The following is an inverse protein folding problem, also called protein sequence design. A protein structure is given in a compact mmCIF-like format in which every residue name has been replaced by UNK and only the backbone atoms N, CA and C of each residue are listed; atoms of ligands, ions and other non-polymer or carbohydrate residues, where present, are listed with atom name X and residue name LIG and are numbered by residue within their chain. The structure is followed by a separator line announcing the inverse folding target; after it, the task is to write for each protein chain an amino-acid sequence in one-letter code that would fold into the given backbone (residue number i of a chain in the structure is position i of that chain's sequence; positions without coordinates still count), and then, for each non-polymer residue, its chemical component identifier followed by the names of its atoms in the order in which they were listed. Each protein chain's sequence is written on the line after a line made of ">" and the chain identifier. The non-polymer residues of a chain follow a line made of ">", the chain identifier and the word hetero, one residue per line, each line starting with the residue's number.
data_IF_471101036491
#
_entry.id   IF_471101036491
#
_cell.length_a   1.000
_cell.length_b   1.000
_cell.length_c   1.000
_cell.angle_alpha   90.00
_cell.angle_beta   90.00
_cell.angle_gamma   90.00
#
_symmetry.space_group_name_H-M   'P 1'
#
loop_
_entity.id
_entity.type
_entity.pdbx_description
1 polymer ?
#
# COMPACT_ATOMS: atom_id res chain seq x y z
N UNK A 1 9.08 -14.10 -19.68
CA UNK A 1 8.47 -12.93 -19.75
C UNK A 1 7.91 -11.70 -18.98
N UNK A 2 8.45 -10.46 -19.47
CA UNK A 2 8.30 -9.55 -18.83
C UNK A 2 7.40 -9.04 -19.36
N UNK A 3 6.40 -8.52 -17.93
CA UNK A 3 5.24 -7.43 -17.92
C UNK A 3 6.19 -6.36 -17.52
N UNK A 4 6.17 -5.14 -18.92
CA UNK A 4 6.54 -4.12 -18.42
C UNK A 4 4.87 -3.31 -18.10
N UNK A 5 4.81 -3.30 -17.15
CA UNK A 5 3.31 -1.95 -16.49
C UNK A 5 3.55 -0.84 -16.98
N UNK A 6 3.34 -0.35 -17.97
CA UNK A 6 2.94 0.81 -18.50
C UNK A 6 1.88 1.72 -17.36
N UNK A 7 2.62 2.77 -17.25
CA UNK A 7 2.04 3.82 -16.30
C UNK A 7 0.34 4.12 -16.72
N UNK A 8 -0.65 3.23 -16.89
CA UNK A 8 -1.99 4.09 -16.97
C UNK A 8 -2.35 5.32 -16.35
N UNK A 9 -2.98 5.93 -16.76
CA UNK A 9 -4.04 7.11 -15.93
C UNK A 9 -4.93 6.68 -15.42
N UNK A 10 -5.02 5.41 -14.54
CA UNK A 10 -6.07 5.15 -13.57
C UNK A 10 -6.55 6.22 -12.51
N UNK A 11 -7.90 6.42 -12.71
CA UNK A 11 -8.77 7.45 -12.03
C UNK A 11 -8.67 7.41 -10.59
N UNK A 12 -8.20 7.29 -9.14
CA UNK A 12 -8.50 7.49 -7.88
C UNK A 12 -7.65 8.57 -7.42
N UNK A 13 -8.94 8.97 -6.60
CA UNK A 13 -9.13 10.17 -5.62
C UNK A 13 -9.02 10.08 -4.16
N UNK A 14 -8.37 10.55 -3.05
CA UNK A 14 -8.76 10.55 -1.59
C UNK A 14 -10.00 11.62 -1.45
N UNK A 15 -10.62 10.84 -0.62
CA UNK A 15 -12.16 11.84 -0.41
C UNK A 15 -11.69 11.43 1.04
N UNK A 16 -13.05 12.31 2.23
CA UNK A 16 -13.51 12.33 3.17
C UNK A 16 -14.27 11.51 3.76
N UNK A 17 -14.30 10.09 3.99
CA UNK A 17 -15.67 9.28 4.22
C UNK A 17 -15.93 9.68 5.68
N UNK A 18 -17.04 9.30 6.05
CA UNK A 18 -17.97 9.54 6.98
C UNK A 18 -17.57 8.89 8.13
N UNK A 19 -17.37 7.70 8.11
CA UNK A 19 -16.55 6.59 9.21
C UNK A 19 -15.46 6.23 9.71
N UNK A 20 -14.82 6.44 7.97
CA UNK A 20 -12.88 6.77 8.81
C UNK A 20 -12.23 7.77 8.46
N UNK A 21 -12.60 8.84 8.87
CA UNK A 21 -11.67 10.00 7.84
C UNK A 21 -11.45 10.09 6.53
N UNK A 22 -10.74 9.29 6.05
CA UNK A 22 -10.17 8.86 4.77
C UNK A 22 -10.68 7.82 3.76
N UNK A 23 -10.57 8.04 2.77
CA UNK A 23 -11.21 6.90 1.88
C UNK A 23 -10.46 7.48 0.24
N UNK A 24 -10.36 6.32 -0.75
CA UNK A 24 -10.06 6.32 -1.81
C UNK A 24 -10.95 5.83 -2.44
N UNK A 25 -11.12 6.32 -3.94
CA UNK A 25 -12.90 6.09 -5.01
C UNK A 25 -11.99 6.71 -6.08
N UNK A 26 -12.18 5.37 -7.06
CA UNK A 26 -12.25 4.97 -8.08
C UNK A 26 -12.88 6.07 -9.21
N UNK A 27 -12.19 7.15 -9.78
CA UNK A 27 -13.44 7.89 -10.60
C UNK A 27 -13.82 7.56 -12.21
N UNK A 28 -13.55 6.20 -12.75
CA UNK A 28 -13.40 5.48 -13.79
C UNK A 28 -13.42 4.18 -13.36
N UNK A 29 -14.39 3.61 -14.13
CA UNK A 29 -14.20 1.95 -14.18
C UNK A 29 -12.66 1.54 -13.96
N UNK A 30 -12.39 0.66 -14.08
CA UNK A 30 -10.99 -0.03 -13.31
C UNK A 30 -11.13 -1.62 -13.78
N UNK A 31 -10.45 -1.88 -14.55
CA UNK A 31 -10.63 -3.37 -14.78
C UNK A 31 -9.24 -4.34 -13.62
N UNK A 32 -9.52 -5.46 -13.60
CA UNK A 32 -8.89 -6.86 -12.70
C UNK A 32 -7.44 -6.56 -13.28
N UNK A 33 -6.67 -6.75 -12.14
CA UNK A 33 -5.63 -6.62 -12.34
C UNK A 33 -4.42 -5.70 -12.68
N UNK A 34 -5.53 -4.27 -11.84
CA UNK A 34 -4.85 -3.17 -12.49
C UNK A 34 -3.88 -2.57 -11.62
N UNK A 35 -2.47 -2.17 -11.91
CA UNK A 35 -1.84 -1.25 -10.62
C UNK A 35 -2.60 0.11 -11.23
N UNK A 36 -3.22 0.28 -9.76
CA UNK A 36 -3.90 1.95 -9.42
C UNK A 36 -2.37 3.12 -9.17
N UNK A 37 -2.07 2.63 -7.94
CA UNK A 37 -0.75 3.36 -7.49
C UNK A 37 0.18 2.54 -6.65
N UNK A 38 1.36 3.48 -6.30
CA UNK A 38 2.35 2.81 -5.19
C UNK A 38 1.78 3.70 -3.84
N UNK A 39 2.12 3.00 -2.75
CA UNK A 39 1.73 3.34 -1.18
C UNK A 39 3.08 3.88 -0.92
N UNK A 40 3.38 5.45 -1.19
CA UNK A 40 4.27 5.71 -1.02
C UNK A 40 4.75 6.41 0.06
N UNK A 41 5.87 6.68 0.79
CA UNK A 41 6.99 7.22 1.63
C UNK A 41 8.10 6.90 1.88
N UNK A 42 8.86 7.39 3.71
CA UNK A 42 9.38 7.06 4.50
C UNK A 42 9.33 5.13 4.35
N UNK A 43 10.65 4.93 4.19
CA UNK A 43 11.19 3.62 4.72
C UNK A 43 11.69 3.47 5.55
N UNK A 44 11.08 2.61 6.63
CA UNK A 44 11.74 2.56 8.00
C UNK A 44 12.35 1.20 8.22
N UNK A 45 13.03 1.01 8.76
CA UNK A 45 13.64 0.20 9.71
C UNK A 45 13.11 -0.11 11.06
N UNK A 46 11.70 -1.23 11.79
CA UNK A 46 11.19 -0.99 13.10
C UNK A 46 11.48 -2.47 13.41
N UNK A 47 11.75 -2.18 14.61
CA UNK A 47 11.40 -3.32 16.02
C UNK A 47 10.32 -4.09 16.11
N UNK A 48 10.10 -5.59 15.64
CA UNK A 48 8.50 -6.05 15.89
C UNK A 48 8.40 -5.62 17.37
N UNK A 49 8.77 -5.47 18.54
CA UNK A 49 8.33 -4.89 19.73
C UNK A 49 8.18 -3.27 19.46
N UNK A 50 8.18 -2.80 18.90
CA UNK A 50 7.93 -1.33 18.84
C UNK A 50 7.22 -1.30 17.78
N UNK A 51 6.74 -2.19 16.55
CA UNK A 51 5.45 -2.06 15.84
C UNK A 51 4.39 -2.51 16.34
N UNK A 52 3.97 -3.05 17.66
CA UNK A 52 2.91 -3.11 18.59
C UNK A 52 2.63 -2.13 18.82
N UNK A 53 3.38 -1.04 19.37
CA UNK A 53 3.63 0.54 20.52
C UNK A 53 3.14 1.74 19.63
N UNK A 54 3.72 1.30 18.63
CA UNK A 54 3.51 2.38 17.54
C UNK A 54 1.82 3.22 17.63
N UNK A 55 1.64 4.82 17.86
CA UNK A 55 0.41 5.25 17.49
C UNK A 55 0.05 5.19 16.59
N UNK A 56 0.99 5.10 15.08
CA UNK A 56 0.34 5.15 13.84
C UNK A 56 0.32 3.61 12.97
N UNK A 57 -0.37 2.92 13.88
CA UNK A 57 -0.76 1.85 13.09
C UNK A 57 -1.59 1.77 11.53
N UNK A 58 -2.10 2.73 11.73
CA UNK A 58 -3.02 2.89 10.66
C UNK A 58 -2.52 3.43 8.90
N UNK A 59 -1.44 3.87 9.49
CA UNK A 59 -0.32 4.87 8.32
C UNK A 59 1.06 4.33 7.93
N UNK A 60 0.91 3.06 8.81
CA UNK A 60 2.19 2.11 8.65
C UNK A 60 1.98 0.63 7.65
N UNK A 61 2.64 0.30 7.03
CA UNK A 61 2.25 -0.75 5.87
C UNK A 61 3.49 -1.83 6.02
N UNK A 62 3.51 -2.73 6.94
CA UNK A 62 4.34 -3.57 7.07
C UNK A 62 4.71 -4.51 5.46
N UNK A 63 5.97 -4.58 5.63
CA UNK A 63 6.64 -5.59 4.19
C UNK A 63 6.99 -6.65 4.90
N UNK A 64 6.57 -7.51 3.76
CA UNK A 64 7.08 -9.04 4.10
C UNK A 64 8.08 -9.74 3.90
N UNK A 65 8.90 -8.52 3.13
CA UNK A 65 10.42 -8.97 2.67
C UNK A 65 11.69 -8.66 4.47
N UNK A 66 11.81 -9.86 4.64
CA UNK A 66 12.45 -9.51 5.42
C UNK A 66 13.99 -9.31 5.58
N UNK A 67 14.63 -8.01 5.88
CA UNK A 67 15.74 -7.77 6.02
C UNK A 67 16.98 -8.72 6.18
N UNK A 68 18.26 -8.51 5.14
CA UNK A 68 19.41 -10.06 5.55
C UNK A 68 20.04 -9.53 7.00
N UNK A 69 20.68 -10.37 7.66
CA UNK A 69 21.20 -9.93 9.08
C UNK A 69 20.41 -9.89 10.09
N UNK A 70 19.05 -9.41 10.17
CA UNK A 70 18.16 -8.70 11.19
C UNK A 70 17.86 -10.21 11.77
N UNK A 71 17.91 -11.40 11.57
CA UNK A 71 17.69 -12.18 12.24
C UNK A 71 15.70 -12.45 12.45
N UNK A 72 14.98 -11.82 11.86
CA UNK A 72 13.71 -11.67 11.79
C UNK A 72 12.87 -10.46 13.41
N UNK A 73 14.04 -9.87 13.90
CA UNK A 73 13.77 -9.38 14.80
C UNK A 73 13.34 -7.73 14.45
N UNK A 74 13.73 -7.44 13.24
CA UNK A 74 13.52 -6.00 12.35
C UNK A 74 12.28 -6.10 11.22
N UNK A 75 12.03 -5.85 10.55
CA UNK A 75 11.02 -5.52 9.57
C UNK A 75 11.38 -4.24 8.74
N UNK A 76 10.41 -4.34 7.75
CA UNK A 76 10.79 -2.89 6.82
C UNK A 76 9.42 -2.50 6.96
N UNK A 77 8.94 -1.09 7.27
CA UNK A 77 7.92 -0.66 7.32
C UNK A 77 7.75 0.17 6.14
N UNK A 78 6.95 1.22 5.35
CA UNK A 78 6.40 2.30 4.90
C UNK A 78 5.44 3.38 5.74
N UNK A 79 5.83 4.59 6.29
CA UNK A 79 5.24 5.11 7.06
C UNK A 79 4.54 6.41 6.39
N UNK A 80 3.39 6.23 6.46
CA UNK A 80 2.26 7.78 5.44
C UNK A 80 2.07 8.40 6.29
N UNK A 81 1.94 8.50 7.74
CA UNK A 81 0.86 9.18 8.84
C UNK A 81 1.30 10.39 8.20
N UNK A 82 2.37 11.59 8.11
CA UNK A 82 2.11 12.77 8.43
C UNK A 82 2.10 13.36 6.57
N UNK A 83 2.76 12.51 5.90
CA UNK A 83 3.14 12.97 4.80
C UNK A 83 2.56 11.37 3.92
N UNK A 84 1.82 11.15 2.87
CA UNK A 84 1.28 10.04 2.23
C UNK A 84 1.52 9.92 0.65
N UNK A 85 1.24 8.88 -0.23
CA UNK A 85 0.50 9.43 -1.67
C UNK A 85 -1.15 9.02 -1.14
N UNK A 86 -1.61 9.16 -2.16
CA UNK A 86 -3.02 9.19 -1.99
C UNK A 86 -4.11 7.52 -1.32
N UNK A 87 -3.08 6.43 -1.59
CA UNK A 87 -3.13 5.71 -1.26
C UNK A 87 -3.27 5.30 0.42
N UNK A 88 -2.66 6.03 1.27
CA UNK A 88 -2.60 6.05 2.61
C UNK A 88 -3.76 6.16 3.17
N UNK A 89 -4.66 6.40 2.38
CA UNK A 89 -6.38 6.31 2.56
C UNK A 89 -7.40 5.17 2.57
N UNK A 90 -6.30 3.92 1.74
CA UNK A 90 -6.74 2.73 1.36
C UNK A 90 -6.62 2.18 2.72
N UNK A 91 -8.85 2.26 3.15
CA UNK A 91 -8.81 1.63 4.05
C UNK A 91 -9.07 0.08 4.30
N UNK A 92 -9.20 -0.72 5.09
CA UNK A 92 -9.05 -2.45 5.32
C UNK A 92 -10.45 -2.74 4.97
N UNK A 93 -10.44 -3.84 4.21
CA UNK A 93 -11.89 -5.14 4.08
C UNK A 93 -12.08 -5.90 4.10
N UNK A 94 -12.52 -6.86 4.92
CA UNK A 94 -11.82 -8.21 5.26
C UNK A 94 -12.11 -9.34 4.07
N UNK A 95 -13.59 -9.16 3.62
CA UNK A 95 -13.02 -10.19 2.39
C UNK A 95 -14.67 -10.06 1.36
N UNK A 96 -14.52 -9.71 0.13
CA UNK A 96 -13.77 -10.01 -0.64
C UNK A 96 -13.38 -8.14 -1.05
N UNK A 97 -12.03 -7.88 -0.85
CA UNK A 97 -11.96 -6.50 -1.08
C UNK A 97 -11.33 -6.30 -2.88
N UNK A 98 -12.04 -5.12 -3.05
CA UNK A 98 -11.58 -5.04 -4.72
C UNK A 98 -10.16 -5.11 -4.91
N UNK A 99 -9.76 -4.26 -4.13
CA UNK A 99 -8.48 -3.44 -3.79
C UNK A 99 -7.59 -4.39 -3.03
N UNK A 100 -5.62 -5.24 -3.34
CA UNK A 100 -5.16 -5.61 -2.45
C UNK A 100 -3.80 -4.74 -2.12
N UNK A 101 -3.07 -4.45 -1.33
CA UNK A 101 -1.28 -4.12 -1.25
C UNK A 101 -0.24 -5.35 -2.08
N UNK A 102 0.38 -5.28 -2.81
CA UNK A 102 0.93 -5.97 -3.21
C UNK A 102 2.79 -5.82 -3.36
N UNK A 103 3.47 -6.50 -2.05
CA UNK A 103 5.17 -5.79 -2.83
C UNK A 103 5.62 -6.29 -3.73
N UNK A 104 6.16 -5.47 -4.62
CA UNK A 104 6.80 -5.54 -5.63
C UNK A 104 8.37 -4.95 -5.99
N UNK A 105 9.29 -5.87 -6.46
CA UNK A 105 10.69 -5.77 -6.71
C UNK A 105 10.93 -5.09 -7.96
N UNK A 106 11.65 -4.27 -8.15
CA UNK A 106 12.17 -3.93 -9.32
C UNK A 106 13.68 -3.37 -9.19
N UNK A 107 14.77 -4.18 -8.89
CA UNK A 107 16.14 -4.19 -9.25
C UNK A 107 16.41 -4.16 -7.75
N UNK A 108 16.88 -3.80 -6.77
CA UNK A 108 17.52 -3.42 -5.49
C UNK A 108 16.20 -2.18 -4.93
N UNK A 109 15.34 -1.75 -6.08
CA UNK A 109 13.89 -0.96 -4.80
C UNK A 109 12.80 -2.34 -4.58
N UNK A 110 12.52 -1.79 -3.30
CA UNK A 110 10.88 -2.48 -2.75
C UNK A 110 10.13 -1.65 -3.15
N UNK A 111 8.96 -1.82 -3.90
CA UNK A 111 7.83 -0.97 -3.62
C UNK A 111 6.81 -1.75 -3.19
N UNK A 112 5.59 -0.69 -2.44
CA UNK A 112 3.81 -1.47 -2.30
C UNK A 112 3.13 -0.91 -2.87
N UNK A 113 2.77 -1.76 -3.88
CA UNK A 113 2.07 -1.15 -5.03
C UNK A 113 0.46 -1.57 -4.74
N UNK A 114 -0.70 -0.65 -4.71
CA UNK A 114 -2.05 -1.18 -4.90
C UNK A 114 -2.08 -1.66 -6.13
N UNK A 115 -3.42 -2.98 -6.16
CA UNK A 115 -3.47 -3.62 -7.28
C UNK A 115 -4.67 -4.12 -7.40
N UNK A 116 -5.65 -3.83 -8.16
CA UNK A 116 -7.24 -4.37 -8.14
C UNK A 116 -7.51 -6.20 -8.18
N UNK A 117 -7.96 -6.97 -7.31
CA UNK A 117 -8.07 -8.26 -7.38
C UNK A 117 -9.83 -8.41 -8.24
N UNK A 118 -10.94 -7.17 -8.54
CA UNK A 118 -11.85 -7.29 -9.39
C UNK A 118 -11.61 -6.22 -10.02
N UNK A 119 -12.68 -6.23 -11.40
CA UNK A 119 -13.33 -5.15 -11.88
C UNK A 119 -13.69 -4.01 -11.08
N UNK A 120 -13.50 -2.73 -10.94
CA UNK A 120 -14.05 -1.31 -9.86
C UNK A 120 -15.01 -0.73 -10.78
N UNK A 121 -16.06 -0.71 -11.01
CA UNK A 121 -17.31 0.29 -11.46
C UNK A 121 -17.97 1.41 -10.50
#
# INVERSE_FOLDING_TARGET
>A
MRQQLRPLRHGALARRCNTTGGCVVATLAIDEGVNIREYLRWVRLVSKECLGLHRNRWYLLLMNAVPEGTGSRRRVCIDAERLGSTMRFLNHLCDPAPLRTQEMTQGSAHRLVAVTCRAVF
#
